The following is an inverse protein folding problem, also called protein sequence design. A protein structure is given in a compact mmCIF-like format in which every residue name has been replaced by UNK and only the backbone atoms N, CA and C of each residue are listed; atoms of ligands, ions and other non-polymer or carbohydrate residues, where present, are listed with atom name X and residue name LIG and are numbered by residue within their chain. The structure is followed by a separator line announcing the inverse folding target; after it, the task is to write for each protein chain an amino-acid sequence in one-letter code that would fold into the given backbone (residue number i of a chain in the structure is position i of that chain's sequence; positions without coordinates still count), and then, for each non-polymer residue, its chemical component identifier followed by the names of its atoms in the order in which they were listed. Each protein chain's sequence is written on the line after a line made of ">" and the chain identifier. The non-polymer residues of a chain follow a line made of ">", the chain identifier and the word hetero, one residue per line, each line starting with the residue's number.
data_IF_286199064676
#
_entry.id   IF_286199064676
#
_cell.length_a   1.000
_cell.length_b   1.000
_cell.length_c   1.000
_cell.angle_alpha   90.00
_cell.angle_beta   90.00
_cell.angle_gamma   90.00
#
_symmetry.space_group_name_H-M   'P 1'
#
loop_
_entity.id
_entity.type
_entity.pdbx_description
1 polymer ?
#
# COMPACT_ATOMS: atom_id res chain seq x y z
N UNK A 1 19.58 9.71 15.14
CA UNK A 1 20.42 9.56 13.89
C UNK A 1 20.04 8.75 12.63
N UNK A 2 19.04 7.77 12.90
CA UNK A 2 18.67 7.77 11.65
C UNK A 2 17.11 7.83 10.98
N UNK A 3 16.41 9.04 12.12
CA UNK A 3 15.06 9.48 11.84
C UNK A 3 15.51 10.73 12.00
N UNK A 4 15.02 11.44 11.39
CA UNK A 4 14.71 13.13 10.96
C UNK A 4 14.19 14.02 12.42
N UNK A 5 13.05 13.33 12.75
CA UNK A 5 11.75 13.87 13.40
C UNK A 5 11.60 12.71 14.60
N UNK A 6 11.03 13.16 15.61
CA UNK A 6 10.67 12.34 16.10
C UNK A 6 8.85 11.95 16.26
N UNK A 7 8.52 10.99 16.39
CA UNK A 7 6.92 10.61 17.11
C UNK A 7 6.45 11.12 17.81
N UNK A 8 7.07 10.90 18.83
CA UNK A 8 6.46 11.28 20.13
C UNK A 8 6.63 13.16 20.89
N UNK A 9 7.32 13.75 19.26
CA UNK A 9 7.35 15.55 19.66
C UNK A 9 6.29 15.94 19.00
N UNK A 10 5.23 16.63 19.64
CA UNK A 10 4.36 17.51 18.84
C UNK A 10 4.91 19.03 18.10
N UNK A 11 5.92 19.31 18.70
CA UNK A 11 7.06 20.32 17.88
C UNK A 11 7.49 19.49 16.50
N UNK A 12 8.05 18.36 16.61
CA UNK A 12 8.38 17.61 15.23
C UNK A 12 7.28 17.80 13.94
N UNK A 13 6.15 17.47 14.21
CA UNK A 13 4.87 17.39 13.90
C UNK A 13 4.46 18.65 13.27
N UNK A 14 4.57 19.50 13.97
CA UNK A 14 4.49 21.43 13.54
C UNK A 14 5.54 21.73 12.26
N UNK A 15 6.74 21.44 12.91
CA UNK A 15 8.27 21.53 11.74
C UNK A 15 7.46 20.61 10.73
N UNK A 16 6.85 19.32 10.90
CA UNK A 16 6.41 18.72 9.67
C UNK A 16 5.23 19.11 8.79
N UNK A 17 4.49 19.72 9.10
CA UNK A 17 3.75 20.46 8.74
C UNK A 17 4.35 21.98 7.76
N UNK A 18 4.67 22.56 8.53
CA UNK A 18 5.66 23.45 7.99
C UNK A 18 6.41 23.12 6.70
N UNK A 19 7.20 21.83 6.47
CA UNK A 19 8.02 21.61 5.87
C UNK A 19 6.51 21.35 4.27
N UNK A 20 5.92 20.44 4.96
CA UNK A 20 4.55 20.02 3.88
C UNK A 20 3.76 21.62 3.10
N UNK A 21 3.66 22.44 3.86
CA UNK A 21 3.10 23.50 3.54
C UNK A 21 4.00 23.98 2.32
N UNK A 22 5.59 24.38 3.12
CA UNK A 22 6.27 24.68 1.90
C UNK A 22 6.54 23.92 0.71
N UNK A 23 6.29 22.66 0.32
CA UNK A 23 6.38 22.06 -0.57
C UNK A 23 5.22 21.60 -1.27
N UNK A 24 4.04 21.57 -0.83
CA UNK A 24 2.75 20.98 -1.46
C UNK A 24 2.04 22.60 -1.09
N UNK A 25 1.20 23.24 -2.51
CA UNK A 25 0.13 24.30 -2.09
C UNK A 25 -1.26 23.15 -2.42
N UNK A 26 -1.96 24.42 -2.83
CA UNK A 26 -3.78 23.70 -3.54
C UNK A 26 -3.52 23.03 -4.11
N UNK A 27 -2.60 23.39 -5.13
CA UNK A 27 -2.92 22.76 -6.58
C UNK A 27 -2.32 21.10 -6.62
N UNK A 28 -1.22 21.05 -5.40
CA UNK A 28 -0.56 19.94 -5.07
C UNK A 28 -1.76 18.82 -4.46
N UNK A 29 -2.46 19.21 -3.57
CA UNK A 29 -3.33 19.06 -3.01
C UNK A 29 -4.45 18.43 -3.60
N UNK A 30 -5.43 19.44 -4.26
CA UNK A 30 -6.54 18.51 -5.39
C UNK A 30 -5.27 17.63 -6.31
N UNK A 31 -4.48 17.41 -6.97
CA UNK A 31 -3.45 16.42 -7.37
C UNK A 31 -3.71 15.09 -6.46
N UNK A 32 -3.45 15.26 -5.10
CA UNK A 32 -3.61 14.40 -4.18
C UNK A 32 -4.79 13.61 -3.81
N UNK A 33 -5.82 14.62 -4.15
CA UNK A 33 -7.12 14.62 -3.82
C UNK A 33 -8.09 13.60 -4.81
N UNK A 34 -7.28 13.35 -6.28
CA UNK A 34 -7.86 12.80 -7.21
C UNK A 34 -7.38 11.24 -7.33
N UNK A 35 -6.37 11.24 -6.24
CA UNK A 35 -5.81 9.74 -6.07
C UNK A 35 -5.98 9.08 -4.80
N UNK A 36 -7.49 9.81 -4.16
CA UNK A 36 -7.66 9.12 -2.77
C UNK A 36 -8.87 8.72 -2.96
N UNK A 37 -9.72 7.50 -2.61
CA UNK A 37 -11.17 6.94 -2.75
C UNK A 37 -11.23 7.19 -1.10
N UNK A 38 -13.08 7.82 -1.45
CA UNK A 38 -14.00 7.92 -0.54
C UNK A 38 -14.54 6.42 -0.19
N UNK A 39 -14.24 5.53 0.75
CA UNK A 39 -14.75 4.12 1.32
C UNK A 39 -15.88 4.91 1.45
N UNK A 40 -17.09 3.59 1.76
CA UNK A 40 -18.33 3.75 1.89
C UNK A 40 -18.50 4.25 3.54
N UNK A 41 -19.55 5.23 4.02
CA UNK A 41 -19.23 5.42 4.96
C UNK A 41 -18.29 6.76 5.65
N UNK A 42 -17.57 7.30 4.64
CA UNK A 42 -16.46 8.20 4.60
C UNK A 42 -17.58 9.40 3.95
N UNK A 43 -16.35 10.83 4.79
CA UNK A 43 -16.86 12.22 4.26
C UNK A 43 -16.09 12.79 3.35
N UNK A 44 -16.73 12.53 2.27
CA UNK A 44 -16.22 13.40 0.85
C UNK A 44 -15.73 15.17 1.30
N UNK A 45 -16.12 15.45 2.27
CA UNK A 45 -15.97 17.28 2.78
C UNK A 45 -14.84 16.90 2.63
N UNK A 46 -14.60 15.91 3.52
CA UNK A 46 -13.29 16.14 4.38
C UNK A 46 -11.82 16.42 3.39
N UNK A 47 -12.10 15.74 1.92
CA UNK A 47 -11.23 15.93 0.75
C UNK A 47 -11.25 17.53 0.52
N UNK A 48 -12.63 17.83 0.31
CA UNK A 48 -12.94 19.35 -0.20
C UNK A 48 -12.00 20.67 0.78
N UNK A 49 -11.85 19.67 1.88
CA UNK A 49 -11.34 20.93 3.53
C UNK A 49 -9.75 20.61 3.49
N UNK A 50 -9.66 19.11 3.31
CA UNK A 50 -8.45 18.75 3.17
C UNK A 50 -7.23 20.33 1.88
N UNK A 51 -8.50 20.14 0.53
CA UNK A 51 -7.60 21.12 -0.75
C UNK A 51 -8.04 22.56 0.02
N UNK A 52 -8.75 23.29 0.43
CA UNK A 52 -9.32 24.46 0.56
C UNK A 52 -8.34 25.34 1.94
N UNK A 53 -8.37 24.39 2.66
CA UNK A 53 -7.52 24.94 4.68
C UNK A 53 -6.03 24.34 4.27
N UNK A 54 -5.56 23.92 3.42
CA UNK A 54 -4.45 23.19 3.18
C UNK A 54 -3.58 22.45 3.87
N UNK A 55 -4.83 21.02 4.25
CA UNK A 55 -4.87 20.03 5.27
C UNK A 55 -3.87 19.25 4.88
N UNK A 56 -3.40 18.00 5.80
CA UNK A 56 -2.19 17.13 5.95
C UNK A 56 -2.74 15.79 5.92
N UNK A 57 -2.12 14.95 5.54
CA UNK A 57 -2.50 13.63 5.53
C UNK A 57 -1.27 12.53 6.38
N UNK A 58 -1.98 11.59 7.10
CA UNK A 58 -1.14 10.40 8.32
C UNK A 58 -1.69 9.02 7.53
N UNK A 59 -0.59 8.58 6.65
CA UNK A 59 -0.44 7.38 5.68
C UNK A 59 0.03 6.20 6.21
N UNK A 60 -0.46 5.23 6.14
CA UNK A 60 0.03 3.81 6.53
C UNK A 60 -0.32 3.10 5.19
N UNK A 61 0.07 1.46 5.10
CA UNK A 61 -0.10 1.38 4.33
C UNK A 61 0.83 -0.69 4.30
N UNK A 62 -0.21 -1.58 3.34
CA UNK A 62 -0.12 -2.75 3.54
C UNK A 62 -0.30 -3.51 2.01
N UNK A 63 0.36 -4.82 1.41
CA UNK A 63 -0.19 -5.37 0.66
C UNK A 63 -1.31 -5.98 0.78
N UNK A 64 -2.30 -5.97 0.05
CA UNK A 64 -3.67 -6.39 0.03
C UNK A 64 -3.52 -7.86 0.25
N UNK A 65 -3.53 -7.86 1.41
CA UNK A 65 -3.37 -10.22 1.45
C UNK A 65 -4.97 -10.44 1.68
N UNK A 66 -5.33 -11.70 1.52
CA UNK A 66 -6.54 -12.87 1.25
C UNK A 66 -6.93 -12.68 2.76
N UNK A 67 -8.43 -11.87 2.51
CA UNK A 67 -9.78 -11.46 3.45
C UNK A 67 -9.33 -10.47 4.45
N UNK A 68 -7.98 -9.77 3.87
CA UNK A 68 -7.89 -8.52 4.83
C UNK A 68 -6.37 -8.40 5.66
N UNK A 69 -5.98 -9.92 5.10
CA UNK A 69 -4.75 -10.34 5.67
C UNK A 69 -3.87 -10.33 6.86
N UNK A 70 -3.26 -10.48 7.26
CA UNK A 70 -3.03 -9.98 9.05
C UNK A 70 -3.61 -8.76 9.84
N UNK A 71 -3.75 -9.16 11.38
CA UNK A 71 -4.76 -8.24 11.72
C UNK A 71 -3.96 -6.77 11.95
N UNK A 72 -2.95 -7.02 11.64
CA UNK A 72 -1.92 -5.34 12.12
C UNK A 72 -2.53 -4.61 10.81
N UNK A 73 -2.98 -5.09 9.80
CA UNK A 73 -3.49 -3.85 8.76
C UNK A 73 -4.57 -3.44 9.40
N UNK A 74 -5.73 -4.15 10.01
CA UNK A 74 -6.49 -3.05 10.70
C UNK A 74 -6.00 -2.35 11.28
N UNK A 75 -4.92 -2.63 12.93
CA UNK A 75 -4.24 -1.68 13.64
C UNK A 75 -3.35 -0.55 13.31
N UNK A 76 -3.21 -1.00 11.68
CA UNK A 76 -2.20 0.14 11.22
C UNK A 76 -3.25 1.19 10.92
N UNK A 77 -4.09 0.87 10.40
CA UNK A 77 -5.46 1.66 9.63
C UNK A 77 -6.15 2.95 10.81
N UNK A 78 -6.17 2.15 11.76
CA UNK A 78 -7.39 2.59 13.24
C UNK A 78 -6.28 3.31 14.06
N UNK A 79 -4.66 3.35 14.25
CA UNK A 79 -3.22 4.15 14.66
C UNK A 79 -3.45 5.33 13.42
N UNK A 80 -3.40 5.43 12.22
CA UNK A 80 -3.61 6.58 11.30
C UNK A 80 -4.52 7.14 11.75
N UNK A 81 -5.97 6.86 11.71
CA UNK A 81 -7.12 7.15 12.12
C UNK A 81 -6.58 8.35 13.19
N UNK A 82 -6.27 7.53 14.62
CA UNK A 82 -6.01 8.16 15.81
C UNK A 82 -5.52 9.57 15.92
N UNK A 83 -4.21 8.77 15.17
CA UNK A 83 -3.03 10.07 14.73
C UNK A 83 -3.61 10.95 14.12
N UNK A 84 -4.36 11.05 12.98
CA UNK A 84 -4.82 12.21 12.06
C UNK A 84 -5.70 13.27 13.08
N UNK A 85 -6.60 12.16 13.80
CA UNK A 85 -7.82 13.04 14.71
C UNK A 85 -6.75 13.61 15.90
N UNK A 86 -5.71 13.13 16.26
CA UNK A 86 -5.10 13.91 17.57
C UNK A 86 -4.24 15.21 16.96
N UNK A 87 -3.56 15.11 15.61
CA UNK A 87 -2.73 16.21 14.96
C UNK A 87 -4.03 16.95 14.03
N UNK A 88 -4.80 16.34 13.83
CA UNK A 88 -5.97 17.73 13.31
C UNK A 88 -6.03 18.63 14.88
N UNK A 89 -6.64 18.23 16.17
CA UNK A 89 -6.76 19.28 17.00
C UNK A 89 -5.60 19.83 17.48
N UNK A 90 -4.39 19.24 17.21
CA UNK A 90 -3.51 20.37 17.65
C UNK A 90 -2.58 21.07 16.60
N UNK A 91 -2.90 20.95 15.40
CA UNK A 91 -2.37 21.41 14.50
C UNK A 91 -3.52 22.84 13.76
N UNK A 92 -4.65 22.54 13.88
CA UNK A 92 -5.73 23.39 13.96
C UNK A 92 -6.40 23.38 12.19
N UNK A 93 -6.00 22.00 11.56
CA UNK A 93 -5.89 21.93 9.95
C UNK A 93 -6.29 21.00 9.71
N UNK A 94 -7.25 20.13 8.66
CA UNK A 94 -7.79 19.34 8.67
C UNK A 94 -6.30 18.03 8.23
N UNK A 95 -6.95 17.05 8.74
CA UNK A 95 -5.75 15.61 8.28
C UNK A 95 -6.84 14.62 8.08
N UNK A 96 -6.30 13.82 7.36
CA UNK A 96 -6.87 12.86 6.20
C UNK A 96 -6.04 11.58 6.78
N UNK A 97 -6.70 10.51 7.60
CA UNK A 97 -5.90 9.18 7.46
C UNK A 97 -6.20 8.48 6.46
N UNK A 98 -5.18 8.35 5.68
CA UNK A 98 -5.11 7.33 3.91
C UNK A 98 -4.29 5.99 4.78
N UNK A 99 -4.87 5.02 4.07
CA UNK A 99 -4.59 3.78 3.86
C UNK A 99 -4.20 3.22 2.67
N UNK A 100 -2.71 3.12 2.22
CA UNK A 100 -2.20 3.05 1.00
C UNK A 100 -2.23 1.44 0.37
N UNK A 101 -2.50 0.99 -0.32
CA UNK A 101 -2.79 -0.61 -0.75
C UNK A 101 -1.50 -0.39 -1.98
N UNK A 102 -0.31 -1.67 -1.59
CA UNK A 102 0.69 -1.55 -1.95
C UNK A 102 0.83 -3.32 -3.06
N UNK A 103 -1.09 -2.70 -3.94
CA UNK A 103 -0.88 -3.68 -5.20
C UNK A 103 -0.06 -3.49 -5.99
N UNK A 104 0.95 -2.72 -6.04
CA UNK A 104 1.78 -3.39 -7.06
C UNK A 104 2.84 -4.29 -7.00
N UNK A 105 2.90 -4.37 -5.56
CA UNK A 105 3.79 -5.57 -5.33
C UNK A 105 3.13 -7.04 -5.58
N UNK A 106 4.77 -7.80 -6.49
CA UNK A 106 3.89 -9.09 -6.31
C UNK A 106 4.60 -10.45 -5.99
N UNK A 107 4.93 -9.93 -4.71
CA UNK A 107 5.00 -11.40 -3.63
C UNK A 107 3.17 -12.11 -3.17
N UNK A 108 2.99 -12.74 -4.08
CA UNK A 108 1.90 -13.40 -4.18
C UNK A 108 2.01 -14.02 -2.73
N UNK A 109 3.03 -14.81 -2.58
CA UNK A 109 3.17 -15.84 -1.84
C UNK A 109 3.19 -15.43 -0.20
N UNK A 110 3.25 -14.01 -0.02
CA UNK A 110 2.56 -13.20 1.12
C UNK A 110 1.15 -12.96 1.03
N UNK A 111 0.79 -12.54 -0.08
CA UNK A 111 -0.99 -11.85 0.15
C UNK A 111 -1.55 -13.19 -0.20
N UNK A 112 -1.14 -14.46 -0.73
CA UNK A 112 -2.47 -15.08 -0.94
C UNK A 112 -3.09 -16.41 -0.06
N UNK A 113 -2.54 -15.86 1.15
CA UNK A 113 -3.27 -16.16 2.04
C UNK A 113 -3.53 -15.82 3.61
N UNK A 114 -4.28 -16.38 4.21
CA UNK A 114 -4.96 -15.70 5.46
C UNK A 114 -5.15 -16.92 6.59
N UNK A 115 -4.82 -16.70 8.09
CA UNK A 115 -5.03 -17.60 8.92
C UNK A 115 -6.01 -17.00 10.23
N UNK A 116 -6.87 -17.91 10.27
CA UNK A 116 -8.34 -18.05 11.22
C UNK A 116 -8.34 -18.84 12.14
N UNK A 117 -8.52 -18.72 13.30
CA UNK A 117 -8.83 -19.89 14.81
C UNK A 117 -10.27 -19.71 13.96
N UNK A 118 -10.27 -20.91 14.05
CA UNK A 118 -11.70 -21.77 13.77
C UNK A 118 -12.46 -21.90 14.99
N UNK A 119 -13.97 -21.80 14.96
CA UNK A 119 -15.09 -22.52 16.04
C UNK A 119 -14.64 -23.56 16.83
N UNK A 120 -13.96 -24.05 16.06
CA UNK A 120 -13.12 -25.32 17.00
C UNK A 120 -11.53 -24.92 17.79
N UNK A 121 -11.45 -23.55 17.93
CA UNK A 121 -10.05 -22.82 18.69
C UNK A 121 -9.13 -23.77 17.67
N UNK A 122 -8.75 -23.98 16.70
CA UNK A 122 -7.81 -24.31 15.89
C UNK A 122 -7.71 -23.26 14.72
N UNK A 123 -5.89 -23.17 14.74
CA UNK A 123 -5.43 -22.22 13.44
C UNK A 123 -5.51 -23.23 12.38
N UNK A 124 -6.37 -22.66 11.35
CA UNK A 124 -6.45 -22.84 9.77
C UNK A 124 -5.96 -22.05 8.93
N UNK A 125 -5.31 -22.30 7.67
CA UNK A 125 -4.67 -21.55 7.08
C UNK A 125 -5.80 -21.92 5.66
N UNK A 126 -5.87 -20.93 4.84
CA UNK A 126 -6.75 -20.42 4.06
C UNK A 126 -6.04 -19.94 2.98
N UNK A 127 -5.85 -20.07 1.52
CA UNK A 127 -4.90 -20.09 0.80
C UNK A 127 -5.18 -20.35 -0.68
N UNK A 128 -5.15 -18.76 -1.88
CA UNK A 128 -5.44 -19.04 -3.04
C UNK A 128 -4.09 -19.64 -4.12
N UNK A 129 -4.39 -20.24 -4.98
CA UNK A 129 -3.80 -20.72 -6.27
C UNK A 129 -3.66 -19.42 -6.85
N UNK A 130 -2.20 -19.35 -7.63
CA UNK A 130 -2.40 -18.28 -8.63
C UNK A 130 -3.21 -18.58 -9.91
N UNK A 131 -3.92 -17.73 -9.91
CA UNK A 131 -4.67 -18.13 -11.69
C UNK A 131 -4.14 -17.48 -12.73
N UNK A 132 -2.73 -16.70 -12.81
CA UNK A 132 -2.65 -16.63 -13.90
C UNK A 132 -0.62 -17.28 -14.25
N UNK A 133 -0.60 -17.30 -15.11
CA UNK A 133 0.85 -17.85 -15.75
C UNK A 133 1.58 -16.80 -16.47
N UNK A 134 1.67 -15.86 -15.79
CA UNK A 134 2.78 -14.73 -15.48
C UNK A 134 4.06 -15.51 -14.49
N UNK A 135 5.10 -15.59 -14.75
CA UNK A 135 5.87 -15.73 -14.06
C UNK A 135 5.43 -14.64 -12.25
N UNK A 136 6.04 -13.01 -12.47
CA UNK A 136 5.76 -12.78 -11.69
C UNK A 136 4.86 -10.95 -11.61
N UNK A 137 3.56 -11.35 -12.05
CA UNK A 137 2.22 -10.17 -11.89
C UNK A 137 2.45 -9.30 -11.17
N UNK A 138 2.34 -8.31 -11.14
CA UNK A 138 1.61 -7.71 -9.94
C UNK A 138 0.48 -7.84 -9.32
N UNK A 139 -0.02 -7.45 -8.07
CA UNK A 139 -1.06 -8.26 -7.27
C UNK A 139 -2.05 -7.86 -8.09
N UNK A 140 -1.98 -6.41 -8.36
CA UNK A 140 -3.42 -6.22 -9.04
C UNK A 140 -4.13 -6.27 -10.13
N UNK A 141 -3.00 -7.15 -10.60
CA UNK A 141 -3.03 -8.12 -11.57
C UNK A 141 -4.01 -9.79 -11.82
N UNK A 142 -3.95 -9.80 -10.58
CA UNK A 142 -4.23 -11.70 -10.29
C UNK A 142 -5.63 -11.60 -9.63
N UNK A 143 -6.31 -12.59 -10.75
CA UNK A 143 -7.81 -12.51 -10.71
C UNK A 143 -7.72 -13.82 -9.26
N UNK A 144 -8.96 -13.30 -8.60
CA UNK A 144 -9.27 -14.61 -7.70
C UNK A 144 -9.39 -15.76 -8.39
N UNK A 145 -10.33 -15.71 -9.58
CA UNK A 145 -10.64 -17.26 -10.36
C UNK A 145 -11.56 -17.89 -9.41
N UNK A 146 -12.03 -18.82 -10.43
CA UNK A 146 -12.77 -19.76 -10.02
C UNK A 146 -12.83 -20.85 -8.60
N UNK A 147 -10.92 -21.23 -8.80
CA UNK A 147 -10.84 -22.28 -8.22
C UNK A 147 -10.73 -21.95 -7.16
N UNK A 148 -11.00 -20.05 -6.10
CA UNK A 148 -10.52 -19.91 -4.90
C UNK A 148 -12.22 -20.28 -4.27
N UNK A 149 -13.63 -20.66 -4.94
CA UNK A 149 -14.38 -21.03 -4.12
C UNK A 149 -14.34 -22.20 -3.13
N UNK A 150 -13.89 -22.76 -3.63
CA UNK A 150 -13.62 -24.21 -2.68
C UNK A 150 -12.92 -23.49 -0.80
N UNK A 151 -12.08 -22.52 -1.29
CA UNK A 151 -11.21 -22.17 -0.10
C UNK A 151 -12.08 -20.78 0.76
N UNK A 152 -13.14 -20.08 -0.06
CA UNK A 152 -13.78 -19.18 0.36
C UNK A 152 -15.16 -19.69 1.22
N UNK A 153 -15.47 -21.31 0.86
CA UNK A 153 -16.45 -22.30 1.34
C UNK A 153 -15.90 -22.07 2.40
N UNK A 154 -14.53 -23.18 2.72
CA UNK A 154 -14.06 -23.40 3.94
C UNK A 154 -14.18 -22.43 4.76
N UNK A 155 -13.68 -21.41 4.44
CA UNK A 155 -13.32 -20.13 5.48
C UNK A 155 -14.41 -19.75 5.82
N UNK A 156 -15.58 -19.92 5.18
CA UNK A 156 -17.15 -19.27 5.80
C UNK A 156 -17.55 -20.82 6.48
N UNK A 157 -17.51 -22.00 6.65
CA UNK A 157 -17.60 -23.17 7.62
C UNK A 157 -17.09 -22.89 8.68
N UNK A 158 -15.69 -21.86 8.84
CA UNK A 158 -14.71 -21.94 10.22
C UNK A 158 -15.17 -20.84 11.00
N UNK A 159 -16.01 -19.97 10.85
CA UNK A 159 -16.44 -18.55 11.14
C UNK A 159 -17.65 -19.45 12.20
N UNK A 160 -17.64 -18.57 13.38
CA UNK A 160 -19.11 -19.00 14.08
C UNK A 160 -20.26 -18.40 13.38
N UNK A 161 -21.52 -18.75 13.84
CA UNK A 161 -22.96 -18.53 13.39
C UNK A 161 -23.56 -17.86 14.42
N UNK A 162 -24.15 -16.44 13.77
CA UNK A 162 -24.96 -15.59 14.56
C UNK A 162 -25.04 -14.28 13.98
N UNK A 163 -26.12 -13.40 14.38
CA UNK A 163 -26.83 -12.34 13.75
C UNK A 163 -26.27 -11.60 13.19
N UNK A 164 -24.59 -11.22 13.07
CA UNK A 164 -24.13 -10.66 12.20
C UNK A 164 -23.35 -11.58 10.86
N UNK A 165 -23.48 -12.76 10.95
CA UNK A 165 -23.40 -13.77 9.83
C UNK A 165 -23.38 -13.45 8.72
N UNK A 166 -24.61 -13.23 8.38
CA UNK A 166 -25.22 -12.64 7.02
C UNK A 166 -24.45 -11.72 6.16
N UNK A 167 -23.98 -10.58 7.14
CA UNK A 167 -23.61 -9.43 6.46
C UNK A 167 -22.54 -9.21 5.65
N UNK A 168 -21.72 -10.60 6.62
CA UNK A 168 -19.97 -10.13 6.32
C UNK A 168 -19.60 -11.36 5.72
N UNK A 169 -20.58 -12.70 5.55
CA UNK A 169 -20.70 -13.53 4.50
C UNK A 169 -21.07 -13.05 3.09
N UNK A 170 -21.73 -12.16 2.91
CA UNK A 170 -22.02 -11.31 1.67
C UNK A 170 -20.88 -10.41 1.21
N UNK A 171 -20.44 -9.98 2.12
CA UNK A 171 -19.23 -8.69 2.16
C UNK A 171 -17.98 -9.89 1.67
N UNK A 172 -17.95 -10.98 2.13
CA UNK A 172 -16.79 -11.51 1.67
C UNK A 172 -16.73 -12.29 0.58
N UNK A 173 -17.99 -12.52 0.30
CA UNK A 173 -18.26 -13.19 -1.28
C UNK A 173 -18.39 -12.67 -2.08
N UNK A 174 -18.72 -11.37 -1.68
CA UNK A 174 -18.57 -9.89 -2.65
C UNK A 174 -16.98 -9.70 -2.72
N UNK A 175 -15.98 -9.72 -2.00
CA UNK A 175 -15.06 -9.13 -2.33
C UNK A 175 -14.20 -10.52 -2.94
N UNK A 176 -14.54 -11.33 -3.16
CA UNK A 176 -13.93 -12.95 -3.42
C UNK A 176 -14.09 -13.42 -5.02
N UNK A 177 -14.93 -12.37 -5.97
CA UNK A 177 -15.40 -12.96 -7.33
C UNK A 177 -14.55 -13.63 -7.92
N UNK A 178 -14.73 -14.09 -8.78
CA UNK A 178 -13.82 -14.61 -9.49
C UNK A 178 -13.39 -13.63 -10.93
N UNK A 179 -13.83 -12.97 -11.12
CA UNK A 179 -14.19 -11.69 -11.76
C UNK A 179 -12.60 -10.60 -11.46
N UNK A 180 -12.96 -10.69 -10.13
CA UNK A 180 -11.95 -9.51 -9.26
C UNK A 180 -10.90 -9.58 -8.79
N UNK A 181 -9.76 -9.19 -8.65
CA UNK A 181 -8.62 -9.11 -8.50
C UNK A 181 -8.36 -9.14 -6.98
N UNK A 182 -6.95 -9.93 -6.44
CA UNK A 182 -7.04 -9.78 -5.04
C UNK A 182 -7.29 -8.35 -4.13
N UNK A 183 -6.54 -7.32 -4.79
CA UNK A 183 -6.64 -5.83 -4.55
C UNK A 183 -7.51 -5.36 -4.51
N UNK A 184 -9.04 -5.69 -5.40
CA UNK A 184 -10.26 -5.21 -5.89
C UNK A 184 -11.18 -5.69 -4.15
N UNK A 185 -10.81 -7.36 -4.09
CA UNK A 185 -11.29 -8.02 -2.85
C UNK A 185 -10.90 -6.99 -1.45
N UNK A 186 -9.54 -6.73 -1.56
CA UNK A 186 -9.12 -6.25 -0.42
C UNK A 186 -9.88 -4.96 0.00
N UNK A 187 -9.87 -4.15 -1.43
CA UNK A 187 -10.11 -3.02 -0.98
C UNK A 187 -12.01 -3.12 -0.42
N UNK A 188 -12.70 -3.76 -1.58
CA UNK A 188 -13.63 -3.92 -1.00
C UNK A 188 -14.27 -4.32 0.42
N UNK A 189 -12.97 -5.18 0.70
CA UNK A 189 -13.30 -5.63 2.64
C UNK A 189 -12.98 -4.42 3.07
N UNK A 190 -12.02 -3.92 3.26
CA UNK A 190 -10.85 -3.12 4.06
C UNK A 190 -11.80 -1.61 3.90
N UNK A 191 -12.62 -1.24 3.08
CA UNK A 191 -13.15 0.10 3.20
C UNK A 191 -14.85 -0.26 3.67
N UNK A 192 -15.21 -1.70 3.44
CA UNK A 192 -16.63 -1.36 4.43
C UNK A 192 -15.91 -1.27 6.12
N UNK A 193 -15.22 -1.88 6.14
CA UNK A 193 -14.83 -2.26 7.41
C UNK A 193 -14.38 -0.99 8.14
N UNK A 194 -13.40 -0.27 7.45
CA UNK A 194 -12.52 1.08 7.95
C UNK A 194 -13.14 2.41 7.60
N UNK A 195 -13.97 2.58 6.53
CA UNK A 195 -14.88 3.50 5.82
C UNK A 195 -15.31 4.61 7.49
N UNK A 196 -16.22 3.83 8.31
CA UNK A 196 -16.90 4.42 9.17
C UNK A 196 -15.54 5.05 10.49
N UNK A 197 -14.94 4.49 10.09
CA UNK A 197 -13.57 5.53 11.15
C UNK A 197 -12.82 6.75 10.45
N UNK A 198 -13.37 7.12 9.46
CA UNK A 198 -13.32 8.03 8.70
C UNK A 198 -11.17 7.79 7.70
N UNK A 199 -11.76 6.69 7.80
CA UNK A 199 -10.19 6.26 7.04
C UNK A 199 -10.18 6.32 5.65
N UNK A 200 -9.39 6.68 4.34
CA UNK A 200 -9.63 6.78 3.20
C UNK A 200 -8.65 5.92 2.44
N UNK A 201 -8.83 5.77 1.02
CA UNK A 201 -8.06 4.82 0.48
C UNK A 201 -7.33 5.56 -0.13
N UNK A 202 -6.21 4.65 -0.66
CA UNK A 202 -5.26 4.86 -2.50
C UNK A 202 -4.56 3.64 -2.86
N UNK A 203 -4.35 3.47 -3.70
CA UNK A 203 -4.44 2.02 -4.38
C UNK A 203 -2.46 2.25 -5.33
N UNK A 204 -1.39 1.66 -5.14
CA UNK A 204 -0.43 2.28 -5.67
C UNK A 204 -0.17 1.98 -7.39
N UNK A 205 -1.50 0.91 -7.93
CA UNK A 205 -1.67 0.75 -9.21
C UNK A 205 -2.63 2.24 -9.29
N UNK A 206 -3.04 2.66 -8.65
CA UNK A 206 -4.34 3.63 -9.47
C UNK A 206 -3.96 4.64 -10.35
N UNK A 207 -4.39 5.12 -11.38
CA UNK A 207 -4.01 5.68 -12.33
C UNK A 207 -3.44 7.09 -12.53
N UNK A 208 -4.03 7.97 -11.28
CA UNK A 208 -3.87 9.44 -11.19
C UNK A 208 -2.22 9.14 -10.15
N UNK A 209 -1.97 8.28 -9.16
CA UNK A 209 -0.88 7.75 -8.43
C UNK A 209 0.31 8.09 -9.46
N UNK A 210 -0.05 6.89 -10.61
CA UNK A 210 0.89 7.01 -11.75
C UNK A 210 0.95 7.83 -12.51
N UNK A 211 0.07 8.85 -12.97
CA UNK A 211 0.31 10.37 -13.56
C UNK A 211 1.36 10.61 -13.10
N UNK A 212 1.13 10.96 -11.63
CA UNK A 212 1.34 12.36 -11.01
C UNK A 212 2.44 12.33 -10.08
N UNK A 213 2.86 10.51 -10.30
CA UNK A 213 3.78 10.39 -9.88
C UNK A 213 5.57 10.43 -10.48
N UNK A 214 4.68 10.34 -12.05
CA UNK A 214 5.71 10.42 -12.99
C UNK A 214 7.41 11.12 -13.02
N UNK A 215 7.24 12.01 -12.40
CA UNK A 215 8.15 13.14 -12.60
C UNK A 215 9.23 12.80 -11.51
N UNK A 216 8.98 12.18 -10.56
CA UNK A 216 9.64 11.51 -9.31
C UNK A 216 10.21 10.40 -9.66
N UNK A 217 9.39 9.78 -10.59
CA UNK A 217 10.00 8.36 -11.31
C UNK A 217 10.92 8.85 -12.00
N UNK A 218 10.81 10.14 -12.95
CA UNK A 218 11.99 10.03 -13.84
C UNK A 218 13.15 10.39 -13.27
N UNK A 219 13.64 11.36 -12.23
CA UNK A 219 14.01 11.80 -11.50
C UNK A 219 14.88 10.39 -10.78
N UNK A 220 14.20 9.61 -9.94
CA UNK A 220 14.88 8.28 -9.94
C UNK A 220 16.02 7.61 -10.99
N UNK A 221 15.23 7.77 -12.08
CA UNK A 221 16.24 7.16 -12.81
C UNK A 221 17.35 7.34 -13.73
N UNK A 222 17.24 9.04 -13.49
CA UNK A 222 18.08 10.04 -14.06
C UNK A 222 19.40 10.37 -12.80
N UNK A 223 18.89 9.80 -11.54
CA UNK A 223 19.67 9.63 -10.75
C UNK A 223 19.96 8.52 -9.58
N UNK A 224 19.80 7.41 -10.87
CA UNK A 224 20.35 6.02 -10.27
C UNK A 224 21.06 6.05 -9.38
N UNK A 225 22.38 6.21 -9.81
CA UNK A 225 23.46 6.32 -9.43
C UNK A 225 24.25 6.64 -8.16
N UNK A 226 23.79 8.04 -8.54
CA UNK A 226 24.03 8.98 -7.09
C UNK A 226 22.92 8.39 -6.06
N UNK A 227 21.65 7.85 -6.04
CA UNK A 227 20.64 7.28 -4.95
C UNK A 227 20.98 5.83 -4.28
N UNK A 228 21.72 5.02 -5.22
CA UNK A 228 22.71 3.73 -4.92
C UNK A 228 23.53 4.18 -4.03
N UNK A 229 24.36 5.34 -4.27
CA UNK A 229 25.67 5.20 -3.31
C UNK A 229 25.04 6.03 -1.95
N UNK A 230 23.84 6.89 -1.97
CA UNK A 230 23.55 7.72 -0.94
C UNK A 230 23.10 5.93 -0.02
N UNK A 231 22.65 4.97 -0.44
CA UNK A 231 21.84 3.34 -0.18
C UNK A 231 23.52 2.94 0.90
N UNK A 232 24.14 2.99 -0.45
CA UNK A 232 25.16 2.39 0.03
C UNK A 232 25.61 3.14 1.51
N UNK A 233 26.27 4.19 1.72
CA UNK A 233 26.52 5.07 2.89
C UNK A 233 25.86 4.93 3.72
N UNK A 234 24.53 5.19 3.83
CA UNK A 234 23.58 4.57 4.48
C UNK A 234 23.56 3.18 5.20
N UNK A 235 23.92 2.32 4.69
CA UNK A 235 23.89 0.90 5.09
C UNK A 235 25.04 0.64 5.79
N UNK A 236 26.16 1.02 5.12
CA UNK A 236 27.13 1.10 6.05
C UNK A 236 27.21 1.99 7.34
N UNK A 237 26.68 3.02 7.20
CA UNK A 237 26.66 4.03 8.85
C UNK A 237 25.59 2.88 9.82
N UNK A 238 24.45 2.40 9.27
CA UNK A 238 23.36 1.14 10.26
C UNK A 238 24.33 0.21 10.31
N UNK A 239 25.33 -0.47 9.56
CA UNK A 239 26.15 -1.91 10.16
C UNK A 239 27.08 -1.22 11.01
N UNK A 240 27.80 -0.16 11.42
CA UNK A 240 28.81 0.29 12.32
C UNK A 240 28.16 0.95 13.27
N UNK A 241 26.84 1.38 13.18
CA UNK A 241 26.19 1.70 14.43
C UNK A 241 25.44 0.24 15.09
N UNK A 242 25.50 -0.86 14.71
CA UNK A 242 25.86 -2.34 15.19
C UNK A 242 24.24 -2.85 14.95
N UNK A 243 23.55 -2.35 13.68
CA UNK A 243 22.37 -3.20 13.42
C UNK A 243 22.73 -3.97 12.17
N UNK A 244 21.52 -4.63 11.71
CA UNK A 244 21.81 -5.47 10.59
C UNK A 244 21.49 -4.52 9.36
N UNK A 245 22.00 -5.05 8.09
CA UNK A 245 21.14 -5.10 6.73
C UNK A 245 19.60 -5.48 6.40
N UNK A 246 18.90 -4.68 6.18
CA UNK A 246 17.38 -5.41 5.98
C UNK A 246 17.15 -5.39 4.52
N UNK A 247 17.86 -4.42 3.81
CA UNK A 247 17.01 -4.24 2.47
C UNK A 247 18.91 -4.38 1.77
N UNK A 248 19.19 -5.15 0.85
CA UNK A 248 20.21 -5.48 -0.17
C UNK A 248 20.33 -4.14 -1.00
N UNK A 249 21.84 -3.70 -0.81
CA UNK A 249 21.68 -2.56 -2.31
C UNK A 249 22.63 -3.20 -2.97
N UNK A 250 21.34 -3.50 -4.67
CA UNK A 250 21.76 -3.92 -5.40
C UNK A 250 22.81 -3.50 -6.66
N UNK A 251 23.91 -3.82 -7.13
CA UNK A 251 25.11 -3.36 -7.86
C UNK A 251 24.18 -2.82 -9.13
N UNK A 252 24.09 -1.78 -9.28
CA UNK A 252 23.60 -1.35 -10.49
C UNK A 252 21.90 -1.37 -10.68
N UNK A 253 21.21 -1.82 -9.62
CA UNK A 253 20.04 -1.87 -9.11
C UNK A 253 19.07 -0.21 -9.32
N UNK A 254 18.19 -0.31 -10.10
CA UNK A 254 17.24 0.83 -10.05
C UNK A 254 16.61 0.80 -8.71
N UNK A 255 15.89 1.68 -8.29
CA UNK A 255 14.73 1.54 -7.10
C UNK A 255 13.77 1.87 -7.97
N UNK A 256 13.28 1.03 -9.12
CA UNK A 256 12.30 0.57 -10.16
C UNK A 256 12.16 -0.19 -10.86
N UNK A 257 10.90 -0.52 -10.84
CA UNK A 257 10.95 -1.69 -11.96
C UNK A 257 9.49 -1.23 -12.81
N UNK A 258 9.67 -2.18 -13.77
CA UNK A 258 8.96 -2.11 -14.99
C UNK A 258 8.35 -2.93 -15.00
N UNK A 259 6.70 -2.95 -15.46
CA UNK A 259 5.69 -3.87 -15.67
C UNK A 259 5.49 -4.56 -17.13
N UNK A 260 5.45 -5.63 -17.55
CA UNK A 260 5.21 -5.88 -18.88
C UNK A 260 4.94 -7.10 -19.32
N UNK A 261 5.31 -7.60 -20.40
CA UNK A 261 4.80 -9.05 -20.52
C UNK A 261 5.41 -10.23 -19.44
N UNK A 262 6.20 -10.40 -19.21
CA UNK A 262 6.80 -10.88 -18.24
C UNK A 262 7.07 -10.73 -16.46
N UNK A 263 5.75 -9.98 -16.49
CA UNK A 263 5.33 -9.43 -15.15
C UNK A 263 6.02 -8.66 -14.58
N UNK A 264 6.47 -7.78 -13.29
CA UNK A 264 6.81 -6.93 -12.08
C UNK A 264 8.82 -7.27 -12.56
N UNK A 265 9.44 -6.13 -13.48
CA UNK A 265 10.57 -6.12 -13.58
C UNK A 265 11.78 -5.54 -12.70
N UNK A 266 12.45 -5.88 -12.32
CA UNK A 266 13.27 -4.45 -11.98
C UNK A 266 14.40 -4.06 -13.04
N UNK A 267 15.06 -2.89 -12.84
CA UNK A 267 16.08 -2.22 -14.17
C UNK A 267 17.07 -2.22 -13.26
N UNK A 268 18.09 -2.32 -14.40
CA UNK A 268 19.39 -2.71 -13.92
C UNK A 268 20.13 -1.52 -14.61
N UNK A 269 21.03 -0.21 -14.16
CA UNK A 269 22.16 0.48 -15.21
C UNK A 269 22.55 0.05 -16.17
N UNK A 270 22.47 -0.03 -17.76
CA UNK A 270 23.29 -1.01 -18.40
C UNK A 270 23.53 0.40 -19.49
N UNK A 271 24.89 0.20 -20.20
CA UNK A 271 25.08 1.07 -21.01
C UNK A 271 24.86 2.55 -21.32
N UNK A 272 24.09 2.92 -22.01
CA UNK A 272 23.16 4.26 -22.27
C UNK A 272 21.84 4.05 -22.08
N UNK A 273 21.27 3.21 -21.10
CA UNK A 273 19.80 2.52 -20.61
C UNK A 273 19.63 1.90 -19.85
N UNK A 274 18.62 0.88 -20.13
CA UNK A 274 18.38 0.11 -18.47
C UNK A 274 18.17 -1.42 -19.07
N UNK A 275 18.68 -2.26 -18.27
CA UNK A 275 18.05 -3.95 -18.82
C UNK A 275 17.15 -4.23 -17.72
N UNK A 276 16.15 -5.42 -18.16
CA UNK A 276 15.11 -5.82 -17.30
C UNK A 276 15.58 -7.04 -16.80
N UNK A 277 15.40 -7.17 -15.34
CA UNK A 277 16.23 -8.25 -14.80
C UNK A 277 15.56 -9.84 -15.30
N UNK A 278 14.44 -10.16 -15.48
CA UNK A 278 14.24 -11.29 -15.95
C UNK A 278 14.35 -11.42 -17.47
N UNK A 279 13.63 -10.54 -17.81
CA UNK A 279 13.72 -10.79 -19.67
C UNK A 279 14.78 -10.28 -20.39
N UNK A 280 15.90 -9.91 -20.10
CA UNK A 280 17.17 -9.02 -20.25
C UNK A 280 17.23 -8.09 -21.20
N UNK A 281 15.51 -7.47 -21.17
CA UNK A 281 15.61 -6.26 -22.80
C UNK A 281 15.95 -5.14 -22.21
N UNK A 282 16.92 -4.89 -23.10
CA UNK A 282 17.25 -3.40 -22.99
C UNK A 282 16.72 -2.05 -23.45
N UNK A 283 16.25 -0.97 -22.71
CA UNK A 283 15.31 -0.23 -22.58
C UNK A 283 15.63 1.46 -22.38
N UNK A 284 15.54 2.13 -23.19
CA UNK A 284 15.86 3.65 -22.67
C UNK A 284 14.65 4.12 -22.85
N UNK A 285 14.33 4.60 -21.41
CA UNK A 285 13.48 5.37 -20.73
C UNK A 285 13.71 6.95 -20.61
#
# INVERSE_FOLDING_TARGET
>A
DFFGKSFSSLEDFRSKATEVDGRFGRAERELAAQAVLVPPGGDETRLEAFVEEGGYMVTTGQQPGLLGGPLYNIYKALTAARLAGVLEERLGKPVIPLFWVASEDHDWDEANHTEIIGADNKLHRIELEKSCSEANPAIHRIQVGPAAQYQIDKFIQLLPENDFSPGYIKLILGSLRPDKTLADGFHLLLQELLGRFGIFFTDAAHPKVKAHSSQMLLEELGRSEELEAILRRTSERLSSAGYAQQVPVLEGGVNLFLEGSAGRERLYREGDGFRLHTSGVHVTL
#
